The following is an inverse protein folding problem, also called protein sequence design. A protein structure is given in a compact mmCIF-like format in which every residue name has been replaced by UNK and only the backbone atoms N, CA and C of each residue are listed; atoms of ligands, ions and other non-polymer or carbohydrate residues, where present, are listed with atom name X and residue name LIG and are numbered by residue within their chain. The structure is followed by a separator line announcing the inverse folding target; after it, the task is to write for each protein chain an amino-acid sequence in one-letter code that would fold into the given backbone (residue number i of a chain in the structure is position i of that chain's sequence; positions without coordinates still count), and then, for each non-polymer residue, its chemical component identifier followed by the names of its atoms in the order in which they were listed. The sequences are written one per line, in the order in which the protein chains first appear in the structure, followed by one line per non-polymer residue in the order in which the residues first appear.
data_IF_506128022546
#
_entry.id   IF_506128022546
#
_cell.length_a   1.000
_cell.length_b   1.000
_cell.length_c   1.000
_cell.angle_alpha   90.00
_cell.angle_beta   90.00
_cell.angle_gamma   90.00
#
_symmetry.space_group_name_H-M   'P 1'
#
loop_
_entity.id
_entity.type
_entity.pdbx_description
1 polymer ?
#
# COMPACT_ATOMS: atom_id res chain seq x y z
N UNK A 1 4.68 26.47 -25.92
CA UNK A 1 5.00 27.51 -24.75
C UNK A 1 4.37 28.65 -24.71
N UNK A 2 3.06 28.95 -25.34
CA UNK A 2 2.56 30.26 -25.83
C UNK A 2 1.73 30.93 -24.88
N UNK A 3 1.88 30.23 -23.53
CA UNK A 3 1.19 31.15 -22.38
C UNK A 3 1.75 32.15 -21.50
N UNK A 4 2.84 32.46 -21.78
CA UNK A 4 4.14 33.28 -21.34
C UNK A 4 3.85 34.77 -22.33
N UNK A 5 3.27 34.89 -23.43
CA UNK A 5 3.59 35.85 -24.16
C UNK A 5 3.08 37.00 -23.29
N UNK A 6 3.67 38.28 -23.24
CA UNK A 6 3.01 39.56 -22.73
C UNK A 6 2.03 40.03 -23.16
N UNK A 7 1.46 39.57 -24.24
CA UNK A 7 -0.04 40.07 -25.40
C UNK A 7 -0.61 38.93 -25.38
N UNK A 8 -1.19 38.30 -25.14
CA UNK A 8 -2.03 37.07 -25.08
C UNK A 8 -3.13 37.72 -24.19
N UNK A 9 -4.13 38.03 -25.10
CA UNK A 9 -5.78 38.86 -24.81
C UNK A 9 -6.58 37.56 -24.28
N UNK A 10 -5.81 36.83 -22.64
CA UNK A 10 -6.43 36.65 -21.85
C UNK A 10 -6.90 36.72 -20.50
N UNK A 11 -8.49 36.57 -20.29
CA UNK A 11 -8.99 37.36 -19.32
C UNK A 11 -8.33 36.87 -17.68
N UNK A 12 -8.22 37.85 -17.04
CA UNK A 12 -7.58 37.34 -15.42
C UNK A 12 -8.22 36.12 -14.97
N UNK A 13 -9.27 35.77 -15.31
CA UNK A 13 -10.04 34.94 -14.56
C UNK A 13 -9.81 33.53 -15.01
N UNK A 14 -9.20 33.41 -16.08
CA UNK A 14 -9.19 32.53 -16.80
C UNK A 14 -7.80 31.68 -16.22
N UNK A 15 -6.72 32.86 -15.90
CA UNK A 15 -5.77 32.17 -14.85
C UNK A 15 -6.00 31.87 -13.72
N UNK A 16 -6.66 32.75 -12.78
CA UNK A 16 -7.20 31.86 -11.39
C UNK A 16 -7.88 30.29 -11.61
N UNK A 17 -8.87 30.44 -12.73
CA UNK A 17 -9.54 29.10 -12.78
C UNK A 17 -8.46 28.02 -12.82
N UNK A 18 -7.94 28.01 -13.98
CA UNK A 18 -6.18 27.31 -14.26
C UNK A 18 -5.95 26.62 -12.79
N UNK A 19 -5.44 27.52 -12.17
CA UNK A 19 -4.52 28.01 -10.63
C UNK A 19 -5.69 27.09 -9.94
N UNK A 20 -6.82 27.07 -9.69
CA UNK A 20 -7.49 26.75 -8.68
C UNK A 20 -7.91 25.35 -9.45
N UNK A 21 -8.04 24.94 -10.57
CA UNK A 21 -8.25 24.17 -10.85
C UNK A 21 -7.16 22.80 -10.62
N UNK A 22 -5.79 23.26 -10.55
CA UNK A 22 -5.19 22.47 -10.45
C UNK A 22 -4.62 22.13 -9.06
N UNK A 23 -4.92 23.07 -8.03
CA UNK A 23 -4.87 22.61 -6.45
C UNK A 23 -5.64 21.69 -6.40
N UNK A 24 -7.09 22.14 -6.74
CA UNK A 24 -7.87 21.18 -6.59
C UNK A 24 -7.27 19.74 -6.89
N UNK A 25 -7.34 19.51 -7.74
CA UNK A 25 -7.10 18.37 -8.87
C UNK A 25 -5.89 17.37 -7.45
N UNK A 26 -4.84 17.66 -7.42
CA UNK A 26 -3.69 17.66 -6.51
C UNK A 26 -4.25 17.21 -5.22
N UNK A 27 -5.15 18.23 -4.86
CA UNK A 27 -5.29 18.02 -3.61
C UNK A 27 -6.16 16.68 -3.34
N UNK A 28 -7.41 16.71 -4.18
CA UNK A 28 -8.16 15.31 -4.21
C UNK A 28 -7.45 14.35 -4.92
N UNK A 29 -6.30 13.96 -5.84
CA UNK A 29 -5.70 12.67 -5.74
C UNK A 29 -5.02 12.60 -4.92
N UNK A 30 -4.45 13.74 -3.92
CA UNK A 30 -3.79 13.25 -2.77
C UNK A 30 -4.69 12.69 -1.52
N UNK A 31 -5.94 12.81 -1.43
CA UNK A 31 -7.08 12.20 -0.58
C UNK A 31 -6.97 10.66 -1.61
N UNK A 32 -7.02 10.47 -2.29
CA UNK A 32 -7.63 9.43 -3.20
C UNK A 32 -6.27 8.40 -2.56
N UNK A 33 -5.21 8.85 -3.11
CA UNK A 33 -3.72 8.16 -2.81
C UNK A 33 -3.79 8.02 -0.85
N UNK A 34 -4.01 8.63 -0.49
CA UNK A 34 -4.26 8.53 1.01
C UNK A 34 -5.16 7.54 1.71
N UNK A 35 -6.50 7.42 0.68
CA UNK A 35 -7.25 6.60 1.03
C UNK A 35 -7.15 5.16 0.21
N UNK A 36 -6.59 5.25 -0.63
CA UNK A 36 -6.23 3.78 -1.18
C UNK A 36 -4.95 3.07 -0.25
N UNK A 37 -3.97 3.62 -0.20
CA UNK A 37 -3.14 3.28 1.18
C UNK A 37 -3.80 2.57 2.59
N UNK A 38 -4.31 3.62 2.65
CA UNK A 38 -5.59 3.00 4.05
C UNK A 38 -6.07 1.97 3.92
N UNK A 39 -6.81 1.45 3.04
CA UNK A 39 -7.13 0.31 2.46
C UNK A 39 -6.45 -1.11 2.20
N UNK A 40 -5.29 -0.01 1.69
CA UNK A 40 -3.97 -1.89 1.27
C UNK A 40 -3.28 -1.59 2.71
N UNK A 41 -3.21 -0.91 3.75
CA UNK A 41 -2.65 -1.52 4.83
C UNK A 41 -3.40 -1.90 5.63
N UNK A 42 -5.03 -1.61 5.77
CA UNK A 42 -6.00 -2.78 6.68
C UNK A 42 -6.06 -3.75 5.71
N UNK A 43 -6.12 -4.04 4.57
CA UNK A 43 -6.12 -5.54 4.12
C UNK A 43 -5.00 -6.11 4.36
N UNK A 44 -3.48 -5.53 4.60
CA UNK A 44 -2.29 -6.46 4.64
C UNK A 44 -2.27 -6.97 6.33
N UNK A 45 -2.34 -5.81 7.35
CA UNK A 45 -2.86 -6.07 8.26
C UNK A 45 -4.00 -7.19 8.61
N UNK A 46 -4.89 -7.09 8.20
CA UNK A 46 -5.72 -8.55 8.44
C UNK A 46 -5.09 -9.95 7.86
N UNK A 47 -4.84 -9.81 6.98
CA UNK A 47 -3.89 -10.75 6.32
C UNK A 47 -2.55 -11.33 7.16
N UNK A 48 -2.15 -10.57 7.53
CA UNK A 48 -1.32 -10.59 8.99
C UNK A 48 -2.08 -11.60 10.10
N UNK A 49 -2.60 -11.05 10.23
CA UNK A 49 -3.68 -11.61 11.67
C UNK A 49 -3.91 -12.75 11.14
N UNK A 50 -4.88 -13.54 9.86
CA UNK A 50 -4.64 -14.67 9.16
C UNK A 50 -4.03 -14.96 9.15
N UNK A 51 -3.15 -15.36 8.17
CA UNK A 51 -1.73 -16.01 8.28
C UNK A 51 -1.11 -16.80 9.65
N UNK A 52 -0.92 -15.84 10.46
CA UNK A 52 -0.31 -15.61 11.82
C UNK A 52 -0.70 -16.91 12.96
N UNK A 53 -2.32 -16.79 12.47
CA UNK A 53 -3.13 -17.33 13.31
C UNK A 53 -3.27 -19.09 12.87
N UNK A 54 -3.22 -18.81 11.66
CA UNK A 54 -3.44 -20.47 11.17
C UNK A 54 -2.11 -20.81 10.77
N UNK A 55 -1.07 -20.76 10.84
CA UNK A 55 0.77 -20.94 10.95
C UNK A 55 0.18 -21.57 12.50
N UNK A 56 0.11 -20.69 13.61
CA UNK A 56 0.20 -21.05 14.72
C UNK A 56 -0.96 -22.50 15.10
N UNK A 57 -2.02 -22.43 14.54
CA UNK A 57 -3.12 -23.34 14.91
C UNK A 57 -2.11 -24.48 14.33
N UNK A 58 -1.69 -24.42 13.09
CA UNK A 58 -1.11 -25.73 12.52
C UNK A 58 0.08 -26.23 12.95
N UNK A 59 0.97 -25.40 13.70
CA UNK A 59 2.43 -25.80 14.79
C UNK A 59 1.90 -26.62 15.82
N UNK A 60 0.40 -26.31 16.68
CA UNK A 60 0.00 -27.00 17.82
C UNK A 60 -0.76 -28.07 17.33
N UNK A 61 -0.99 -28.40 15.79
CA UNK A 61 -1.32 -29.53 16.10
C UNK A 61 -0.15 -30.42 15.13
N UNK A 62 1.00 -30.10 14.74
CA UNK A 62 1.84 -31.11 14.10
C UNK A 62 2.59 -32.39 15.32
N UNK A 63 2.99 -33.06 14.65
CA UNK A 63 3.39 -34.06 15.20
C UNK A 63 5.10 -33.76 15.93
N UNK A 64 5.36 -34.05 17.29
CA UNK A 64 6.61 -33.87 17.84
C UNK A 64 7.58 -33.99 16.98
N UNK A 65 7.71 -35.37 16.08
CA UNK A 65 8.76 -35.53 14.73
C UNK A 65 8.76 -34.52 13.74
N UNK A 66 7.61 -34.17 13.34
CA UNK A 66 7.43 -32.90 12.08
C UNK A 66 7.60 -31.95 12.91
N UNK A 67 7.30 -31.28 14.04
CA UNK A 67 7.96 -30.06 14.88
C UNK A 67 9.40 -29.99 15.09
N UNK A 68 10.15 -30.97 15.04
CA UNK A 68 11.42 -31.07 15.24
C UNK A 68 11.96 -30.44 13.83
N UNK A 69 11.65 -31.52 12.68
CA UNK A 69 11.86 -30.70 11.30
C UNK A 69 12.58 -29.30 10.94
N UNK A 70 11.03 -28.45 11.60
CA UNK A 70 11.19 -27.15 11.50
C UNK A 70 11.62 -26.53 12.19
N UNK A 71 12.28 -25.58 12.74
CA UNK A 71 12.86 -25.13 13.62
C UNK A 71 11.70 -24.14 14.08
N UNK A 72 11.36 -23.91 15.59
CA UNK A 72 10.79 -22.83 15.79
C UNK A 72 11.40 -21.30 15.54
N UNK A 73 12.97 -21.12 15.09
CA UNK A 73 12.97 -19.95 14.89
C UNK A 73 13.46 -19.73 13.15
N UNK A 74 13.41 -21.09 12.77
CA UNK A 74 12.31 -20.94 11.55
C UNK A 74 10.95 -20.03 11.38
N UNK A 75 10.28 -20.75 12.06
CA UNK A 75 8.47 -19.87 11.72
C UNK A 75 8.73 -18.96 12.30
N UNK A 76 9.29 -18.40 13.39
CA UNK A 76 9.13 -16.97 13.87
C UNK A 76 10.16 -16.38 12.73
N UNK A 77 10.79 -16.41 12.01
CA UNK A 77 11.78 -15.79 11.22
C UNK A 77 10.33 -15.69 9.83
N UNK A 78 10.01 -16.79 9.42
CA UNK A 78 9.07 -16.87 8.35
C UNK A 78 8.05 -15.73 8.77
N UNK A 79 7.77 -15.78 10.28
CA UNK A 79 6.35 -15.08 10.96
C UNK A 79 6.65 -13.14 10.65
N UNK A 80 8.10 -12.63 10.64
CA UNK A 80 8.37 -11.59 11.46
C UNK A 80 8.99 -10.76 9.48
N UNK A 81 9.99 -11.83 8.92
CA UNK A 81 10.61 -11.40 7.98
C UNK A 81 9.85 -11.28 6.46
N UNK A 82 9.51 -12.59 6.44
CA UNK A 82 8.50 -13.27 4.98
C UNK A 82 7.25 -12.64 4.83
N UNK A 83 6.65 -12.40 6.29
CA UNK A 83 5.41 -11.23 6.34
C UNK A 83 5.80 -10.01 5.99
N UNK A 84 6.59 -9.06 6.62
CA UNK A 84 6.91 -7.72 5.79
C UNK A 84 7.54 -8.04 4.68
N UNK A 85 7.86 -8.52 3.79
CA UNK A 85 7.89 -8.44 2.00
C UNK A 85 6.70 -9.15 1.68
N UNK A 86 5.78 -9.61 2.21
CA UNK A 86 4.31 -9.94 1.18
C UNK A 86 3.63 -8.50 2.01
N UNK A 87 3.58 -7.99 2.98
CA UNK A 87 2.92 -6.88 2.94
C UNK A 87 3.59 -6.11 1.85
N UNK A 88 4.74 -5.38 1.70
CA UNK A 88 5.48 -4.70 0.90
C UNK A 88 4.96 -5.38 -0.58
N UNK A 89 4.98 -6.89 -0.55
CA UNK A 89 4.67 -7.08 -2.30
C UNK A 89 3.21 -6.51 -2.84
N UNK A 90 2.51 -6.90 -1.61
CA UNK A 90 0.76 -6.44 -1.66
C UNK A 90 1.00 -4.97 -2.32
N UNK A 91 1.80 -3.68 -0.86
CA UNK A 91 1.66 -2.67 -1.71
C UNK A 91 2.02 -2.51 -2.85
N UNK A 92 2.38 -2.65 -4.05
CA UNK A 92 3.07 -2.58 -5.18
C UNK A 92 2.20 -3.97 -6.13
N UNK A 93 1.38 -4.61 -5.91
CA UNK A 93 0.57 -5.46 -7.16
C UNK A 93 -0.33 -4.50 -7.33
N UNK A 94 -0.65 -3.90 -6.93
CA UNK A 94 -1.34 -2.58 -8.20
C UNK A 94 -0.81 -2.28 -9.33
N UNK A 95 0.81 -2.35 -9.34
CA UNK A 95 1.41 -1.67 -10.42
C UNK A 95 1.72 -2.48 -11.65
N UNK A 96 1.05 -4.31 -11.03
CA UNK A 96 1.38 -4.89 -12.28
C UNK A 96 0.16 -4.83 -13.31
N UNK A 97 -1.10 -4.12 -13.23
CA UNK A 97 -2.42 -3.86 -13.96
C UNK A 97 -1.71 -2.65 -14.88
#
# INVERSE_FOLDING_TARGET
MKFFEPCSAMPAWHAWFLVSAIIFTSFFSSILFNYEVYLIDTFALKMRLAYSGLVFRKVLRLSSHAFNIISSGEITNLLSNDATKIEMALFFINYLW
#
